data_IF_476988093428
#
_entry.id   IF_476988093428
#
_cell.length_a   1.000
_cell.length_b   1.000
_cell.length_c   1.000
_cell.angle_alpha   90.00
_cell.angle_beta   90.00
_cell.angle_gamma   90.00
#
_symmetry.space_group_name_H-M   'P 1'
#
loop_
_entity.id
_entity.type
_entity.pdbx_description
1 polymer ?
#
# COMPACT_ATOMS: atom_id res chain seq x y z
N UNK A 1 -20.04 11.77 7.54
CA UNK A 1 -20.12 10.40 7.39
C UNK A 1 -18.92 9.40 7.34
N UNK A 2 -18.17 10.11 6.91
CA UNK A 2 -16.75 8.34 6.21
C UNK A 2 -15.71 8.47 7.13
N UNK A 3 -15.56 9.69 8.31
CA UNK A 3 -15.01 10.34 8.92
C UNK A 3 -14.77 9.37 9.99
N UNK A 4 -15.08 8.46 10.56
CA UNK A 4 -15.09 6.81 11.34
C UNK A 4 -14.32 5.89 10.72
N UNK A 5 -14.67 5.51 9.31
CA UNK A 5 -13.80 4.61 8.49
C UNK A 5 -12.81 5.10 8.64
N UNK A 6 -12.53 6.92 8.21
CA UNK A 6 -11.47 7.10 7.79
C UNK A 6 -10.10 6.87 8.66
N UNK A 7 -10.59 6.99 10.29
CA UNK A 7 -9.98 7.04 10.75
C UNK A 7 -9.24 5.86 11.17
N UNK A 8 -10.24 4.45 10.98
CA UNK A 8 -9.80 3.16 11.42
C UNK A 8 -8.80 3.06 10.43
N UNK A 9 -9.41 2.86 9.07
CA UNK A 9 -8.54 2.07 7.72
C UNK A 9 -7.86 3.37 7.05
N UNK A 10 -7.76 4.34 7.13
CA UNK A 10 -6.66 5.17 6.64
C UNK A 10 -6.00 6.54 7.60
N UNK A 11 -5.66 5.63 8.66
CA UNK A 11 -4.66 6.69 9.38
C UNK A 11 -3.55 7.19 9.03
N UNK A 12 -3.21 8.45 9.40
CA UNK A 12 -1.64 8.78 9.30
C UNK A 12 -0.78 7.82 10.33
N UNK A 13 0.17 7.53 9.73
CA UNK A 13 0.73 6.42 10.30
C UNK A 13 2.39 6.61 10.26
N UNK A 14 2.58 7.75 9.54
CA UNK A 14 4.04 8.22 9.03
C UNK A 14 4.49 9.38 10.59
N UNK A 15 3.57 10.32 10.36
CA UNK A 15 3.70 11.58 11.06
C UNK A 15 2.82 11.92 12.83
N UNK A 16 3.80 11.81 13.65
CA UNK A 16 3.36 11.74 15.11
C UNK A 16 2.35 13.06 15.17
N UNK A 17 1.87 13.61 14.49
CA UNK A 17 0.69 14.70 14.32
C UNK A 17 -0.96 14.25 15.13
N UNK A 18 -1.04 15.19 15.48
CA UNK A 18 -2.83 15.11 16.53
C UNK A 18 -3.53 15.06 15.60
N UNK A 19 -3.62 16.23 14.06
CA UNK A 19 -4.43 16.58 13.25
C UNK A 19 -4.24 15.61 12.09
N UNK A 20 -4.71 14.26 11.75
CA UNK A 20 -5.12 13.18 10.82
C UNK A 20 -5.81 13.62 9.47
N UNK A 21 -6.33 15.41 9.64
CA UNK A 21 -6.99 15.68 8.50
C UNK A 21 -5.90 16.51 7.80
N UNK A 22 -4.86 16.52 8.31
CA UNK A 22 -3.64 16.97 6.98
C UNK A 22 -3.45 16.21 5.91
N UNK A 23 -2.61 14.68 6.35
CA UNK A 23 -2.85 13.91 5.77
C UNK A 23 -3.85 13.55 4.66
N UNK A 24 -5.22 13.46 5.22
CA UNK A 24 -6.31 13.27 4.26
C UNK A 24 -6.14 14.61 2.95
N UNK A 25 -6.05 15.67 3.72
CA UNK A 25 -5.74 16.74 3.02
C UNK A 25 -4.95 17.15 1.33
N UNK A 26 -4.03 16.43 2.06
CA UNK A 26 -2.48 15.92 0.95
C UNK A 26 -2.88 15.17 0.22
N UNK A 27 -3.01 13.96 0.55
CA UNK A 27 -3.82 13.16 -0.38
C UNK A 27 -5.11 13.39 -1.23
N UNK A 28 -6.16 13.95 -0.93
CA UNK A 28 -6.95 14.72 -1.99
C UNK A 28 -6.10 15.44 -2.87
N UNK A 29 -5.31 16.75 -2.22
CA UNK A 29 -4.82 17.72 -3.14
C UNK A 29 -3.56 17.25 -3.85
N UNK A 30 -2.78 16.11 -3.75
CA UNK A 30 -2.09 16.04 -4.39
C UNK A 30 -1.99 14.48 -5.27
N UNK A 31 -3.15 13.83 -5.33
CA UNK A 31 -3.40 12.66 -5.80
C UNK A 31 -5.19 12.25 -6.08
N UNK A 32 -6.11 12.94 -5.63
CA UNK A 32 -7.55 13.11 -5.25
C UNK A 32 -8.48 14.10 -6.96
N UNK A 33 -7.40 14.96 -6.76
CA UNK A 33 -7.56 16.00 -7.47
C UNK A 33 -7.69 15.20 -8.88
N UNK A 34 -6.21 14.68 -9.23
CA UNK A 34 -6.13 14.05 -10.75
C UNK A 34 -7.43 12.97 -10.76
N UNK A 35 -7.35 11.80 -9.97
CA UNK A 35 -8.59 11.42 -9.72
C UNK A 35 -10.19 11.92 -10.37
N UNK A 36 -10.11 12.91 -10.11
CA UNK A 36 -11.48 13.29 -10.09
C UNK A 36 -11.72 14.04 -11.16
N UNK A 37 -11.17 13.71 -12.54
CA UNK A 37 -11.56 13.61 -14.16
C UNK A 37 -12.02 11.92 -13.92
N UNK A 38 -12.29 11.32 -12.77
CA UNK A 38 -13.59 10.21 -13.39
C UNK A 38 -14.49 10.65 -12.47
N UNK A 39 -15.90 10.87 -13.15
CA UNK A 39 -17.47 10.44 -12.30
C UNK A 39 -17.16 10.04 -11.20
N UNK A 40 -17.03 8.47 -10.85
CA UNK A 40 -16.85 8.05 -10.12
C UNK A 40 -16.00 8.40 -8.73
N UNK A 41 -15.27 9.39 -8.72
CA UNK A 41 -14.13 9.75 -8.08
C UNK A 41 -14.59 11.66 -7.80
N UNK A 42 -15.41 12.52 -8.51
CA UNK A 42 -15.45 13.21 -8.61
C UNK A 42 -15.78 14.53 -7.60
N UNK A 43 -15.81 14.12 -6.59
CA UNK A 43 -15.37 14.82 -5.32
C UNK A 43 -14.82 14.30 -3.92
N UNK A 44 -14.38 14.94 -2.81
CA UNK A 44 -13.62 14.34 -1.96
C UNK A 44 -14.80 13.44 -1.50
N UNK A 45 -15.89 13.47 -1.43
CA UNK A 45 -16.64 12.39 -0.84
C UNK A 45 -16.64 10.88 -1.47
N UNK A 46 -16.69 10.91 -2.76
CA UNK A 46 -16.66 9.82 -3.51
C UNK A 46 -15.26 9.37 -3.69
N UNK A 47 -14.17 10.27 -3.56
CA UNK A 47 -13.18 9.58 -3.87
C UNK A 47 -12.08 8.80 -2.55
N UNK A 48 -13.04 9.62 -1.27
CA UNK A 48 -12.54 8.83 0.30
C UNK A 48 -13.17 7.66 0.27
N UNK A 49 -14.74 7.65 0.31
CA UNK A 49 -15.46 6.36 0.05
C UNK A 49 -15.13 5.69 -0.87
N UNK A 50 -14.89 4.94 -2.19
CA UNK A 50 -14.84 4.81 -2.68
C UNK A 50 -13.12 4.15 -2.38
N UNK A 51 -11.90 4.86 -2.12
CA UNK A 51 -10.79 4.25 -1.49
C UNK A 51 -11.55 3.12 0.04
N UNK A 52 -12.19 4.03 0.50
CA UNK A 52 -12.76 2.80 1.55
C UNK A 52 -13.58 1.64 1.33
N UNK A 53 -14.44 2.00 0.15
CA UNK A 53 -15.17 0.41 -1.04
C UNK A 53 -13.93 -0.49 -0.95
N UNK A 54 -12.84 0.24 -2.14
CA UNK A 54 -11.62 -0.95 -2.44
C UNK A 54 -10.85 -1.49 -1.33
N UNK A 55 -10.73 -0.64 -0.10
CA UNK A 55 -9.72 -1.71 0.39
C UNK A 55 -10.76 -2.57 1.55
N UNK A 56 -11.66 -2.49 2.03
CA UNK A 56 -13.02 -3.40 1.83
C UNK A 56 -12.87 -4.74 0.97
N UNK A 57 -13.32 -4.53 -0.40
CA UNK A 57 -12.79 -5.48 -1.21
C UNK A 57 -11.90 -5.84 -1.42
N UNK A 58 -10.65 -5.37 -1.51
CA UNK A 58 -9.49 -6.32 -1.44
C UNK A 58 -9.34 -7.25 -0.31
N UNK A 59 -9.46 -6.20 1.12
CA UNK A 59 -9.29 -7.81 2.20
C UNK A 59 -8.25 -8.03 2.39
N UNK A 60 -7.19 -7.11 2.39
CA UNK A 60 -5.23 -7.63 2.12
C UNK A 60 -5.38 -8.41 3.13
N UNK A 61 -5.59 -7.77 4.83
CA UNK A 61 -5.53 -8.06 5.83
C UNK A 61 -6.25 -9.55 6.22
N UNK A 62 -7.23 -10.26 5.09
CA UNK A 62 -7.94 -11.80 5.40
C UNK A 62 -7.13 -12.33 4.62
N UNK A 63 -6.61 -11.73 3.22
CA UNK A 63 -5.77 -13.10 2.35
C UNK A 63 -4.22 -13.32 3.25
N UNK A 64 -3.70 -12.50 3.63
CA UNK A 64 -2.47 -12.75 4.21
C UNK A 64 -2.56 -13.67 5.38
N UNK A 65 -3.53 -13.50 6.07
CA UNK A 65 -3.48 -14.22 7.50
C UNK A 65 -4.01 -16.15 6.56
N UNK A 66 -5.21 -16.09 5.88
CA UNK A 66 -5.50 -16.91 5.01
C UNK A 66 -4.19 -18.18 4.36
N UNK A 67 -3.35 -17.34 4.17
CA UNK A 67 -2.19 -17.74 3.51
C UNK A 67 -1.02 -17.73 4.28
N UNK A 68 -1.44 -17.60 6.13
CA UNK A 68 -0.72 -17.87 6.74
C UNK A 68 0.06 -16.94 7.22
N UNK A 69 0.87 -16.02 6.07
CA UNK A 69 1.47 -14.77 6.45
C UNK A 69 0.93 -13.76 7.69
N UNK A 70 1.37 -13.63 8.43
CA UNK A 70 1.28 -12.99 9.78
C UNK A 70 2.57 -12.59 10.41
N UNK A 71 2.51 -11.37 10.61
CA UNK A 71 3.42 -11.04 11.46
C UNK A 71 4.27 -11.86 12.06
N UNK A 72 5.46 -11.61 12.39
CA UNK A 72 6.45 -13.00 13.39
C UNK A 72 7.71 -12.52 12.78
N UNK A 73 8.38 -12.74 13.52
CA UNK A 73 9.78 -12.88 13.94
C UNK A 73 10.52 -13.60 13.26
N UNK A 74 10.07 -14.98 12.76
CA UNK A 74 10.76 -15.31 11.13
C UNK A 74 10.52 -14.35 10.01
N UNK A 75 11.52 -14.80 9.38
CA UNK A 75 11.72 -14.05 7.70
C UNK A 75 10.84 -15.04 6.71
N UNK A 76 10.41 -14.38 6.18
CA UNK A 76 9.43 -14.49 4.34
C UNK A 76 10.60 -14.77 3.66
N UNK A 77 10.10 -15.83 2.81
CA UNK A 77 10.33 -15.45 1.19
C UNK A 77 9.75 -14.62 0.54
N UNK A 78 9.91 -13.56 0.05
CA UNK A 78 9.41 -12.42 -1.35
C UNK A 78 8.54 -13.13 -2.10
N UNK A 79 9.20 -14.30 -2.41
CA UNK A 79 8.28 -14.90 -3.44
C UNK A 79 7.30 -15.65 -3.32
N UNK A 80 7.28 -16.18 -2.26
CA UNK A 80 6.17 -16.95 -1.31
C UNK A 80 4.93 -15.87 -0.98
N UNK A 81 5.14 -14.37 -0.85
CA UNK A 81 4.21 -13.64 -0.70
C UNK A 81 3.49 -13.06 -1.93
N UNK A 82 4.60 -12.99 -2.84
CA UNK A 82 3.67 -12.92 -4.03
C UNK A 82 3.25 -13.46 -4.28
N UNK A 83 3.23 -14.68 -4.37
CA UNK A 83 2.86 -16.41 -4.86
C UNK A 83 1.31 -16.53 -4.25
N UNK A 84 1.43 -16.40 -3.31
CA UNK A 84 0.50 -15.91 -2.42
C UNK A 84 -0.85 -15.35 -2.66
N UNK A 85 -0.29 -13.65 -2.89
CA UNK A 85 -0.95 -12.71 -3.85
C UNK A 85 -1.81 -12.86 -5.00
N UNK A 86 -0.77 -13.32 -5.50
CA UNK A 86 -0.88 -13.36 -7.27
C UNK A 86 -1.94 -14.44 -7.14
N UNK A 87 -1.90 -15.53 -6.46
CA UNK A 87 -2.79 -17.07 -6.18
C UNK A 87 -4.30 -16.00 -6.00
N UNK A 88 -4.21 -15.03 -4.63
CA UNK A 88 -5.86 -14.84 -4.41
C UNK A 88 -6.54 -13.86 -5.41
N UNK A 89 -5.66 -12.59 -5.66
CA UNK A 89 -5.82 -11.77 -6.73
C UNK A 89 -6.18 -12.19 -8.30
N UNK A 90 -5.65 -12.94 -8.50
CA UNK A 90 -5.34 -12.96 -10.43
C UNK A 90 -4.63 -12.32 -10.98
N UNK A 91 -3.75 -11.34 -9.90
CA UNK A 91 -2.98 -10.30 -10.26
C UNK A 91 -1.79 -9.87 -9.04
N UNK A 92 -0.62 -9.56 -9.95
CA UNK A 92 0.56 -9.34 -9.18
C UNK A 92 0.32 -7.48 -8.87
N UNK A 93 0.10 -7.44 -7.39
CA UNK A 93 0.59 -5.93 -6.42
C UNK A 93 1.94 -5.63 -6.62
N UNK A 94 2.45 -4.74 -6.49
CA UNK A 94 3.69 -3.93 -6.14
C UNK A 94 3.85 -4.31 -4.60
N UNK A 95 5.24 -4.43 -4.84
CA UNK A 95 5.29 -4.34 -2.96
C UNK A 95 6.96 -4.13 -3.13
N UNK A 96 6.62 -3.30 -1.46
CA UNK A 96 7.83 -2.06 -1.59
C UNK A 96 8.26 -2.01 0.21
N UNK A 97 9.83 -2.48 0.13
CA UNK A 97 10.38 -2.44 1.42
C UNK A 97 11.77 -1.51 1.69
N UNK A 98 11.58 -1.28 3.04
CA UNK A 98 12.80 -0.75 3.44
C UNK A 98 13.90 -1.46 3.22
N UNK A 99 15.11 -1.23 2.63
CA UNK A 99 16.49 -1.93 2.69
C UNK A 99 16.42 -2.40 3.94
N UNK A 100 17.53 -3.69 4.37
CA UNK A 100 17.99 -4.13 5.70
C UNK A 100 19.23 -2.81 5.94
N UNK A 101 19.09 -2.29 6.94
CA UNK A 101 20.16 -1.95 8.05
C UNK A 101 20.76 -2.45 8.04
N UNK A 102 22.26 -1.49 8.35
CA UNK A 102 23.85 -2.09 8.50
C UNK A 102 23.63 -2.94 9.78
N UNK A 103 23.79 -4.45 9.09
CA UNK A 103 24.13 -5.35 9.87
C UNK A 103 23.15 -6.33 9.68
N UNK A 104 21.73 -6.09 9.38
CA UNK A 104 20.57 -6.84 9.55
C UNK A 104 20.72 -7.39 7.88
N UNK A 105 20.11 -8.25 7.55
CA UNK A 105 19.80 -9.66 6.33
C UNK A 105 19.09 -9.37 5.80
N UNK A 106 17.65 -9.12 6.25
CA UNK A 106 16.45 -9.00 5.53
C UNK A 106 15.86 -7.22 5.35
N UNK A 107 15.09 -7.29 3.87
CA UNK A 107 14.57 -6.24 3.78
C UNK A 107 13.33 -6.58 4.62
N UNK A 108 12.54 -4.99 5.00
CA UNK A 108 11.19 -5.16 5.75
C UNK A 108 10.19 -4.50 4.84
N UNK A 109 9.05 -5.45 4.84
CA UNK A 109 8.15 -5.06 4.11
C UNK A 109 7.16 -3.84 4.27
N UNK A 110 6.89 -3.05 3.73
CA UNK A 110 6.42 -1.55 4.00
C UNK A 110 4.89 -0.90 3.45
N UNK A 111 5.14 -1.62 1.90
CA UNK A 111 3.91 -1.14 1.45
C UNK A 111 3.37 -2.40 0.26
N UNK A 112 2.29 -2.69 0.29
CA UNK A 112 1.51 -3.03 -1.04
C UNK A 112 0.40 -2.32 -1.76
N UNK A 113 1.10 -2.64 -3.38
CA UNK A 113 0.01 -1.21 -3.94
C UNK A 113 -0.55 -1.72 -4.96
N UNK A 114 -2.12 -2.50 -5.02
CA UNK A 114 -2.94 -2.89 -6.17
C UNK A 114 -3.37 -1.84 -7.15
N UNK A 115 -2.87 -2.45 -8.47
CA UNK A 115 -2.84 -1.34 -9.58
C UNK A 115 -4.88 -1.48 -9.62
N UNK A 116 -5.04 -0.77 -10.32
CA UNK A 116 -6.65 -0.62 -10.70
C UNK A 116 -7.15 0.14 -12.46
N UNK A 117 -7.63 -0.87 -13.15
CA UNK A 117 -8.40 0.20 -14.21
C UNK A 117 -8.79 1.46 -13.91
N UNK A 118 -9.16 2.39 -14.65
CA UNK A 118 -9.87 3.65 -14.94
C UNK A 118 -11.57 3.10 -14.45
N UNK A 119 -11.72 2.37 -14.53
CA UNK A 119 -13.24 1.16 -14.40
C UNK A 119 -13.24 0.90 -12.72
N UNK A 120 -12.14 0.71 -12.37
CA UNK A 120 -11.89 0.30 -10.49
C UNK A 120 -11.48 -1.03 -10.72
N UNK A 121 -11.33 -1.63 -11.57
CA UNK A 121 -11.18 -3.24 -11.84
C UNK A 121 -9.63 -3.68 -11.83
N UNK A 122 -9.23 -4.55 -10.92
CA UNK A 122 -7.93 -5.19 -10.49
C UNK A 122 -7.55 -5.46 -11.56
N UNK A 123 -5.97 -5.19 -11.82
CA UNK A 123 -5.14 -5.26 -12.81
C UNK A 123 -3.45 -5.36 -12.26
N UNK A 124 -2.55 -6.00 -13.39
CA UNK A 124 -1.04 -6.32 -12.84
C UNK A 124 -0.59 -5.11 -12.72
N UNK A 125 -0.09 -4.76 -11.68
CA UNK A 125 0.96 -3.20 -11.86
C UNK A 125 2.17 -3.44 -12.88
N UNK A 126 1.84 -2.89 -14.35
CA UNK A 126 2.47 -2.96 -15.65
C UNK A 126 4.02 -1.69 -15.18
N UNK A 127 4.77 -2.29 -15.21
CA UNK A 127 6.26 -1.23 -15.52
C UNK A 127 6.02 -0.57 -16.31
N UNK A 128 5.21 0.03 -17.02
CA UNK A 128 5.37 0.54 -18.40
C UNK A 128 6.20 2.08 -18.13
N UNK A 129 8.22 2.16 -18.61
CA UNK A 129 7.90 3.01 -19.23
C UNK A 129 8.61 4.34 -18.79
N UNK A 130 9.64 4.92 -17.77
CA UNK A 130 9.92 5.87 -17.57
C UNK A 130 9.12 7.28 -17.52
N UNK A 131 8.24 7.04 -16.08
CA UNK A 131 8.00 8.25 -15.61
C UNK A 131 8.55 8.15 -14.66
N UNK A 132 9.50 8.95 -13.91
CA UNK A 132 9.88 9.74 -12.91
C UNK A 132 9.07 10.79 -12.27
N UNK A 133 7.93 10.30 -12.19
CA UNK A 133 6.56 11.34 -11.72
C UNK A 133 6.35 10.08 -11.19
N UNK A 134 6.19 9.10 -10.44
CA UNK A 134 5.10 9.07 -8.73
C UNK A 134 6.20 8.56 -8.07
N UNK A 135 6.85 9.26 -7.75
CA UNK A 135 8.01 8.85 -6.40
C UNK A 135 6.74 9.16 -5.08
N UNK A 136 6.01 7.32 -4.82
CA UNK A 136 5.19 7.70 -3.48
C UNK A 136 6.15 7.90 -2.49
N UNK A 137 6.32 9.02 -2.35
CA UNK A 137 7.11 9.97 -0.91
C UNK A 137 6.31 9.39 -0.19
N UNK A 138 6.29 7.85 0.49
CA UNK A 138 5.76 8.03 1.95
C UNK A 138 7.55 7.36 2.04
N UNK A 139 8.38 8.27 3.13
CA UNK A 139 8.97 8.08 3.46
C UNK A 139 8.80 8.21 5.03
N UNK A 140 9.37 6.66 5.41
CA UNK A 140 9.34 6.58 6.59
C UNK A 140 10.40 6.96 7.51
N UNK A 141 10.62 8.01 8.11
CA UNK A 141 11.71 8.93 8.58
C UNK A 141 12.61 9.14 7.30
N UNK A 142 14.02 9.08 7.40
CA UNK A 142 14.83 9.24 5.94
C UNK A 142 15.43 8.31 4.98
N UNK A 143 14.57 7.17 5.17
CA UNK A 143 14.49 5.86 3.89
C UNK A 143 13.15 6.13 3.07
N UNK A 144 13.65 5.57 1.64
CA UNK A 144 12.72 5.51 0.95
C UNK A 144 12.40 4.27 0.50
N UNK A 145 10.96 3.83 0.58
CA UNK A 145 10.49 2.33 -0.24
C UNK A 145 10.92 2.25 -1.53
N UNK A 146 11.58 1.06 -1.41
CA UNK A 146 12.13 1.07 -3.00
C UNK A 146 11.48 -0.38 -3.23
N UNK A 147 11.45 -1.02 -4.58
CA UNK A 147 10.80 -2.69 -5.01
C UNK A 147 11.36 -3.71 -3.81
N UNK A 148 10.58 -4.55 -3.12
CA UNK A 148 10.74 -5.60 -2.54
C UNK A 148 11.83 -6.41 -3.42
N UNK A 149 13.13 -7.02 -3.12
CA UNK A 149 14.36 -8.13 -3.64
C UNK A 149 13.99 -9.06 -3.61
N UNK A 150 14.01 -9.77 -4.71
CA UNK A 150 13.63 -11.69 -4.22
C UNK A 150 14.52 -12.55 -3.63
N UNK A 151 15.77 -11.79 -3.93
CA UNK A 151 17.05 -12.41 -3.12
C UNK A 151 17.45 -12.44 -1.70
N UNK A 152 16.40 -11.42 -1.03
CA UNK A 152 16.94 -11.01 0.24
C UNK A 152 15.63 -11.65 1.11
N UNK A 153 16.32 -12.34 2.32
CA UNK A 153 14.69 -12.46 3.51
C UNK A 153 14.19 -11.41 3.72
N UNK A 154 12.63 -11.46 3.79
CA UNK A 154 11.84 -10.75 3.87
C UNK A 154 11.33 -10.48 5.64
N UNK A 155 11.57 -9.54 6.58
CA UNK A 155 10.80 -9.22 7.80
C UNK A 155 9.79 -8.74 7.62
N UNK A 156 8.50 -9.40 8.38
CA UNK A 156 7.12 -8.41 8.68
C UNK A 156 6.88 -8.28 10.23
N UNK A 157 7.04 -7.20 10.23
CA UNK A 157 6.79 -6.91 11.77
C UNK A 157 5.92 -7.17 12.36
N UNK A 158 5.65 -7.49 13.82
CA UNK A 158 4.30 -7.62 14.32
C UNK A 158 4.14 -6.26 15.46
N UNK A 159 4.86 -4.87 15.43
CA UNK A 159 4.87 -4.16 16.04
C UNK A 159 5.03 -2.91 14.89
N UNK A 160 4.46 -1.68 14.61
CA UNK A 160 4.81 -1.03 13.81
C UNK A 160 4.51 0.44 14.90
#
# INVERSE_FOLDING_TARGET
DLLSDMRHYWPDVLHSSLNRTQFWKHEWEKHGTCAATLEVLNSQRKYFGKALELYQHVDLNSCLLKAGIKPSSSYYQMTAIKEALTRFYGVTPKIQCLPPEEGEKAQTIGQIEFCFTKELQLRNCTVTGESNLMQADLTIGTEELSVCSDALPTYYPSQV
#
